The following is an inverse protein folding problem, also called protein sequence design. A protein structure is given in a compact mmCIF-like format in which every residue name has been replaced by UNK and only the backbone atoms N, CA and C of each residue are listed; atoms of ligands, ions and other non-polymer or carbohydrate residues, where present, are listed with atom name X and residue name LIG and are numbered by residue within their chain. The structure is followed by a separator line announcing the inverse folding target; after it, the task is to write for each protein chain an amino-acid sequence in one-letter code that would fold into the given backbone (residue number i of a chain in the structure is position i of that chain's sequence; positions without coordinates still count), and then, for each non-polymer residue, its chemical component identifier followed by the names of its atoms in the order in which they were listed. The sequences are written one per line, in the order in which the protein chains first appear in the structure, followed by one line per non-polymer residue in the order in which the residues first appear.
data_IF_499895532851
#
_entry.id   IF_499895532851
#
_cell.length_a   1.000
_cell.length_b   1.000
_cell.length_c   1.000
_cell.angle_alpha   90.00
_cell.angle_beta   90.00
_cell.angle_gamma   90.00
#
_symmetry.space_group_name_H-M   'P 1'
#
loop_
_entity.id
_entity.type
_entity.pdbx_description
1 polymer ?
#
# COMPACT_ATOMS: atom_id res chain seq x y z
N UNK A 1 -11.34 15.19 -9.34
CA UNK A 1 -10.62 13.58 -8.60
C UNK A 1 -11.02 13.76 -7.21
N UNK A 2 -11.38 12.52 -7.15
CA UNK A 2 -11.61 12.38 -5.44
C UNK A 2 -10.02 11.75 -5.16
N UNK A 3 -9.36 12.58 -4.06
CA UNK A 3 -8.18 12.18 -3.23
C UNK A 3 -8.74 10.67 -2.45
N UNK A 4 -7.90 9.30 -3.06
CA UNK A 4 -7.98 8.68 -1.66
C UNK A 4 -8.03 9.10 -0.74
N UNK A 5 -9.08 8.69 0.64
CA UNK A 5 -7.99 9.04 2.22
C UNK A 5 -8.20 7.63 2.19
N UNK A 6 -6.72 7.54 2.84
CA UNK A 6 -5.87 6.03 2.63
C UNK A 6 -6.61 6.02 4.29
N UNK A 7 -6.53 6.55 4.95
CA UNK A 7 -7.29 6.27 6.61
C UNK A 7 -9.19 5.23 6.38
N UNK A 8 -9.31 6.76 5.65
CA UNK A 8 -10.76 6.03 4.81
C UNK A 8 -10.65 4.69 4.43
N UNK A 9 -9.93 4.75 3.12
CA UNK A 9 -9.68 3.19 2.91
C UNK A 9 -9.60 1.84 4.07
N UNK A 10 -8.22 2.43 4.80
CA UNK A 10 -8.16 0.95 5.61
C UNK A 10 -9.67 0.85 6.83
N UNK A 11 -10.10 1.88 7.09
CA UNK A 11 -11.21 1.59 8.20
C UNK A 11 -12.57 1.18 7.60
N UNK A 12 -12.64 1.26 6.02
CA UNK A 12 -13.55 0.48 5.13
C UNK A 12 -13.32 -0.98 5.31
N UNK A 13 -12.40 -1.15 4.79
CA UNK A 13 -11.28 -2.84 4.92
C UNK A 13 -11.58 -3.56 6.19
N UNK A 14 -10.63 -2.33 6.91
CA UNK A 14 -11.07 -3.20 8.22
C UNK A 14 -12.62 -3.32 8.93
N UNK A 15 -13.45 -2.84 8.79
CA UNK A 15 -15.07 -3.24 9.38
C UNK A 15 -15.84 -4.14 7.87
N UNK A 16 -15.11 -4.29 7.02
CA UNK A 16 -15.30 -5.58 6.00
C UNK A 16 -15.29 -6.91 6.41
N UNK A 17 -13.84 -6.49 6.91
CA UNK A 17 -13.13 -8.21 7.03
C UNK A 17 -13.49 -8.57 8.53
N UNK A 18 -14.22 -7.17 9.71
CA UNK A 18 -13.93 -7.64 10.73
C UNK A 18 -13.07 -7.48 11.92
N UNK A 19 -12.05 -6.71 11.39
CA UNK A 19 -10.48 -6.83 11.87
C UNK A 19 -10.61 -5.08 12.24
N UNK A 20 -9.41 -5.20 13.12
CA UNK A 20 -9.30 -3.83 13.71
C UNK A 20 -8.56 -2.97 12.96
N UNK A 21 -8.55 -1.69 12.79
CA UNK A 21 -7.74 -0.91 11.76
C UNK A 21 -6.36 -1.02 11.68
N UNK A 22 -5.74 -1.25 13.43
CA UNK A 22 -4.15 -1.30 13.40
C UNK A 22 -3.71 -3.27 12.82
N UNK A 23 -5.07 -3.99 12.32
CA UNK A 23 -4.36 -5.25 12.06
C UNK A 23 -4.45 -5.15 10.70
N UNK A 24 -5.26 -4.33 9.81
CA UNK A 24 -5.35 -4.64 8.50
C UNK A 24 -3.87 -3.09 8.21
N UNK A 25 -3.43 -2.21 8.82
CA UNK A 25 -2.13 -1.85 8.56
C UNK A 25 -0.97 -2.48 9.04
N UNK A 26 -0.72 -3.19 9.83
CA UNK A 26 0.02 -5.01 10.08
C UNK A 26 -0.01 -5.54 9.00
N UNK A 27 -0.73 -5.93 8.17
CA UNK A 27 -1.08 -6.75 7.04
C UNK A 27 -0.56 -6.01 6.25
N UNK A 28 -0.95 -4.88 5.78
CA UNK A 28 -0.16 -3.78 4.55
C UNK A 28 1.14 -3.40 4.85
N UNK A 29 2.11 -3.46 6.29
CA UNK A 29 3.28 -3.25 6.42
C UNK A 29 4.13 -4.43 6.01
N UNK A 30 3.51 -6.35 6.50
CA UNK A 30 3.98 -7.35 6.16
C UNK A 30 4.21 -7.26 4.33
N UNK A 31 2.99 -6.76 3.95
CA UNK A 31 3.39 -6.92 2.44
C UNK A 31 4.09 -6.11 1.88
N UNK A 32 4.25 -4.85 2.37
CA UNK A 32 5.55 -3.62 2.03
C UNK A 32 6.83 -4.60 1.82
N UNK A 33 6.86 -4.84 3.32
CA UNK A 33 8.60 -5.90 3.51
C UNK A 33 8.66 -6.89 2.65
N UNK A 34 7.53 -7.54 2.51
CA UNK A 34 7.56 -9.09 1.05
C UNK A 34 8.15 -8.18 0.35
N UNK A 35 7.24 -7.46 -0.29
CA UNK A 35 7.67 -6.66 -1.71
C UNK A 35 8.86 -6.30 -1.50
N UNK A 36 9.46 -5.96 -0.48
CA UNK A 36 10.60 -4.88 -0.79
C UNK A 36 12.04 -5.90 -0.79
N UNK A 37 11.65 -7.21 -0.38
CA UNK A 37 12.92 -8.41 -0.07
C UNK A 37 12.48 -9.47 -0.79
N UNK A 38 11.60 -9.49 -2.11
CA UNK A 38 11.40 -10.37 -3.10
C UNK A 38 12.54 -10.81 -3.26
N UNK A 39 12.34 -12.54 -4.06
CA UNK A 39 13.55 -12.95 -4.78
C UNK A 39 13.88 -12.57 -5.85
N UNK A 40 12.71 -11.92 -6.73
CA UNK A 40 12.45 -11.25 -7.98
C UNK A 40 13.11 -9.89 -7.75
N UNK A 41 14.46 -9.65 -8.43
CA UNK A 41 14.80 -8.20 -8.72
C UNK A 41 13.37 -7.66 -9.32
N UNK A 42 12.94 -7.74 -10.15
CA UNK A 42 12.21 -7.10 -11.07
C UNK A 42 11.11 -6.30 -9.95
N UNK A 43 10.33 -7.45 -9.27
CA UNK A 43 9.13 -7.28 -8.16
C UNK A 43 9.94 -6.16 -7.02
N UNK A 44 11.29 -6.39 -6.62
CA UNK A 44 11.82 -5.22 -5.54
C UNK A 44 11.67 -3.62 -6.37
N UNK A 45 12.43 -3.53 -7.82
CA UNK A 45 12.59 -2.54 -8.41
C UNK A 45 11.11 -2.09 -8.12
N UNK A 46 10.59 -2.64 -8.21
CA UNK A 46 8.90 -1.93 -8.33
C UNK A 46 8.37 -1.46 -7.14
N UNK A 47 8.41 -2.34 -6.18
CA UNK A 47 8.35 -1.86 -4.92
C UNK A 47 9.14 -0.40 -4.49
N UNK A 48 10.50 -0.40 -5.10
CA UNK A 48 11.33 0.76 -4.71
C UNK A 48 11.17 2.14 -5.26
N UNK A 49 9.60 1.77 -6.35
CA UNK A 49 9.59 3.44 -6.71
C UNK A 49 8.24 3.68 -5.93
N UNK A 50 8.14 3.26 -4.96
CA UNK A 50 7.25 3.78 -4.02
C UNK A 50 7.46 4.90 -3.61
N UNK A 51 6.71 6.12 -3.64
CA UNK A 51 7.64 7.51 -3.07
C UNK A 51 7.12 7.08 -1.20
N UNK A 52 8.12 7.49 -0.44
CA UNK A 52 7.88 7.45 0.98
C UNK A 52 9.03 8.16 1.66
N UNK A 53 8.94 8.53 2.77
CA UNK A 53 9.52 9.50 3.71
C UNK A 53 10.45 8.99 4.33
N UNK A 54 10.79 7.68 4.24
CA UNK A 54 11.84 6.73 5.02
C UNK A 54 12.22 6.01 3.99
N UNK A 55 13.23 4.74 4.60
CA UNK A 55 13.18 3.36 3.44
C UNK A 55 12.43 2.71 3.72
N UNK A 56 11.22 2.62 4.32
CA UNK A 56 10.34 1.50 4.31
C UNK A 56 8.99 2.54 4.16
N UNK A 57 7.92 2.30 3.14
CA UNK A 57 6.55 2.84 2.83
C UNK A 57 5.93 2.75 3.65
N UNK A 58 4.84 3.38 4.28
CA UNK A 58 3.82 3.01 5.30
C UNK A 58 2.51 2.63 4.57
N UNK A 59 1.51 2.06 5.31
CA UNK A 59 0.52 1.81 4.87
C UNK A 59 -0.30 2.66 4.10
N UNK A 60 -0.23 4.20 4.54
CA UNK A 60 -0.85 5.10 3.55
C UNK A 60 0.12 5.68 2.51
N UNK A 61 1.25 5.69 2.47
CA UNK A 61 1.81 6.13 1.13
C UNK A 61 1.50 4.87 0.10
N UNK A 62 1.62 3.82 0.56
CA UNK A 62 1.00 2.79 -0.28
C UNK A 62 0.13 3.09 -1.03
N UNK A 63 -0.86 3.22 -0.15
CA UNK A 63 -2.46 2.73 -0.83
C UNK A 63 -2.74 4.69 -1.67
N UNK A 64 -1.98 5.52 -1.07
CA UNK A 64 -2.12 6.63 -1.86
C UNK A 64 -1.38 6.61 -3.37
N UNK A 65 -0.43 5.71 -3.23
CA UNK A 65 0.55 5.84 -4.36
C UNK A 65 0.13 4.54 -5.46
N UNK A 66 -1.09 3.50 -4.73
CA UNK A 66 -1.97 2.60 -5.78
C UNK A 66 -2.79 3.40 -6.24
N UNK A 67 -3.93 4.39 -5.77
CA UNK A 67 -4.19 5.15 -6.15
C UNK A 67 -4.50 6.00 -6.81
N UNK A 68 -3.12 6.30 -7.32
CA UNK A 68 -2.63 7.73 -8.19
C UNK A 68 -2.07 6.50 -9.82
N UNK A 69 -1.81 5.10 -9.28
CA UNK A 69 -0.83 4.48 -10.30
C UNK A 69 -1.80 3.83 -11.23
N UNK A 70 -2.84 3.24 -10.50
CA UNK A 70 -3.79 2.74 -11.16
C UNK A 70 -4.57 2.83 -12.33
N UNK A 71 -4.50 4.37 -12.46
CA UNK A 71 -5.11 5.16 -13.87
C UNK A 71 -4.43 4.74 -14.78
N UNK A 72 -3.26 4.44 -14.90
CA UNK A 72 -1.79 4.19 -15.97
C UNK A 72 -2.28 3.04 -16.78
N UNK A 73 -3.18 1.75 -15.87
CA UNK A 73 -3.12 0.39 -16.00
C UNK A 73 -4.67 -0.26 -16.63
N UNK A 74 -5.22 0.73 -16.85
CA UNK A 74 -6.82 0.32 -17.70
C UNK A 74 -7.18 0.64 -19.35
N UNK A 75 -6.11 0.73 -20.10
CA UNK A 75 -5.96 0.78 -21.58
C UNK A 75 -5.14 -0.03 -22.23
#
# INVERSE_FOLDING_TARGET
MKRIDAEEAIRKTAAKEGLAVEEIRKEIEKAILMGLRSQDPAIRERWKKIPCKSVVPTPEELIQYMAENMKENLY
#
